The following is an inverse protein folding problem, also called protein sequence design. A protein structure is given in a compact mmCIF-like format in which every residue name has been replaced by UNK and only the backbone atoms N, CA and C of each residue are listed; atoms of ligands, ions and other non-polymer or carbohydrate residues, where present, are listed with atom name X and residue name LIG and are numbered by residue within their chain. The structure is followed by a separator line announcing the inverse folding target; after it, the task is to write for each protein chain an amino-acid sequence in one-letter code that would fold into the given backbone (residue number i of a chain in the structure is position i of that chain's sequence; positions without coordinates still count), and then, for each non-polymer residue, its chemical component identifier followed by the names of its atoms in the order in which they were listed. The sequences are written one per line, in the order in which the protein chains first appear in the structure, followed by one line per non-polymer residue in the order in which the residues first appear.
data_IF_045234095027
#
_entry.id   IF_045234095027
#
_cell.length_a   1.000
_cell.length_b   1.000
_cell.length_c   1.000
_cell.angle_alpha   90.00
_cell.angle_beta   90.00
_cell.angle_gamma   90.00
#
_symmetry.space_group_name_H-M   'P 1'
#
loop_
_entity.id
_entity.type
_entity.pdbx_description
1 polymer ?
#
# COMPACT_ATOMS: atom_id res chain seq x y z
N UNK A 1 -17.43 0.63 -18.04
CA UNK A 1 -16.18 1.26 -17.10
C UNK A 1 -15.03 0.12 -16.86
N UNK A 2 -13.75 0.60 -17.26
CA UNK A 2 -12.60 -0.45 -17.44
C UNK A 2 -12.47 -0.49 -15.77
N UNK A 3 -11.38 -1.56 -15.67
CA UNK A 3 -11.25 -1.77 -14.16
C UNK A 3 -10.14 -0.69 -13.43
N UNK A 4 -9.23 -0.21 -14.67
CA UNK A 4 -8.83 1.11 -14.58
C UNK A 4 -9.47 2.26 -13.68
N UNK A 5 -10.43 2.38 -14.78
CA UNK A 5 -11.37 3.52 -13.88
C UNK A 5 -12.14 3.18 -12.47
N UNK A 6 -12.73 2.20 -12.59
CA UNK A 6 -13.04 1.36 -11.21
C UNK A 6 -12.20 1.70 -9.60
N UNK A 7 -10.92 0.98 -10.06
CA UNK A 7 -10.03 1.28 -9.00
C UNK A 7 -9.74 2.46 -8.99
N UNK A 8 -9.56 3.62 -9.64
CA UNK A 8 -9.05 4.79 -9.55
C UNK A 8 -10.26 5.38 -8.52
N UNK A 9 -11.46 5.47 -9.29
CA UNK A 9 -12.48 5.77 -8.36
C UNK A 9 -12.51 5.36 -7.06
N UNK A 10 -12.49 4.06 -6.78
CA UNK A 10 -12.40 3.25 -5.28
C UNK A 10 -11.66 4.49 -4.40
N UNK A 11 -10.37 3.98 -5.04
CA UNK A 11 -9.11 4.68 -4.21
C UNK A 11 -9.39 6.14 -4.32
N UNK A 12 -9.42 7.00 -4.89
CA UNK A 12 -9.82 8.33 -5.13
C UNK A 12 -10.68 8.95 -3.93
N UNK A 13 -12.27 7.97 -4.00
CA UNK A 13 -13.26 8.19 -2.69
C UNK A 13 -12.81 7.62 -1.65
N UNK A 14 -11.79 6.32 -1.14
CA UNK A 14 -11.47 6.08 0.27
C UNK A 14 -10.51 6.64 0.51
N UNK A 15 -9.21 7.39 -0.40
CA UNK A 15 -8.16 8.52 0.24
C UNK A 15 -9.07 10.08 0.58
N UNK A 16 -10.10 10.38 0.05
CA UNK A 16 -10.70 11.35 0.35
C UNK A 16 -11.09 11.21 2.00
N UNK A 17 -11.82 10.43 1.94
CA UNK A 17 -12.77 10.34 2.84
C UNK A 17 -12.11 10.19 4.10
N UNK A 18 -10.72 9.37 3.77
CA UNK A 18 -9.55 9.49 4.71
C UNK A 18 -9.16 10.58 5.55
N UNK A 19 -8.82 11.30 4.08
CA UNK A 19 -8.25 12.60 4.77
C UNK A 19 -9.38 13.73 4.98
N UNK A 20 -10.41 13.31 4.49
CA UNK A 20 -11.18 14.05 5.47
C UNK A 20 -11.49 13.98 6.96
N UNK A 21 -11.38 12.92 7.43
CA UNK A 21 -11.58 12.20 8.71
C UNK A 21 -10.34 11.95 9.41
N UNK A 22 -9.03 12.26 9.09
CA UNK A 22 -8.00 12.27 10.24
C UNK A 22 -8.06 13.67 10.37
N UNK A 23 -8.54 14.61 10.32
CA UNK A 23 -8.50 15.40 11.54
C UNK A 23 -9.86 15.98 12.44
N UNK A 24 -10.50 15.20 12.38
CA UNK A 24 -12.17 14.67 12.80
C UNK A 24 -12.35 13.79 13.53
N UNK A 25 -11.65 12.56 13.60
CA UNK A 25 -12.60 11.33 13.92
C UNK A 25 -11.23 10.00 13.26
N UNK A 26 -10.09 10.09 14.08
CA UNK A 26 -9.16 9.04 13.64
C UNK A 26 -9.69 7.49 13.15
N UNK A 27 -10.54 7.51 14.46
CA UNK A 27 -10.99 5.80 13.87
C UNK A 27 -11.61 5.61 12.46
N UNK A 28 -12.73 6.59 12.01
CA UNK A 28 -13.15 6.71 11.02
C UNK A 28 -12.18 6.69 9.83
N UNK A 29 -10.85 7.50 9.95
CA UNK A 29 -10.01 7.42 9.37
C UNK A 29 -9.63 6.17 9.00
N UNK A 30 -8.72 5.26 10.36
CA UNK A 30 -8.39 4.39 10.01
C UNK A 30 -9.66 3.50 9.44
N UNK A 31 -10.38 3.35 9.79
CA UNK A 31 -12.07 2.67 8.86
C UNK A 31 -11.39 2.36 7.42
N UNK A 32 -11.98 3.95 6.90
CA UNK A 32 -11.35 3.92 5.64
C UNK A 32 -9.80 3.70 4.65
N UNK A 33 -8.81 3.68 5.69
CA UNK A 33 -7.49 2.92 5.50
C UNK A 33 -7.57 1.32 5.22
N UNK A 34 -8.43 0.70 5.88
CA UNK A 34 -8.34 -0.47 6.35
C UNK A 34 -9.58 -0.75 4.96
N UNK A 35 -10.52 0.25 4.74
CA UNK A 35 -11.17 -0.47 3.45
C UNK A 35 -10.46 -0.10 1.85
N UNK A 36 -9.25 0.73 2.28
CA UNK A 36 -8.72 1.03 0.74
C UNK A 36 -7.72 0.10 0.51
N UNK A 37 -7.28 -0.52 1.62
CA UNK A 37 -6.02 -1.63 1.33
C UNK A 37 -6.69 -2.91 0.99
N UNK A 38 -7.82 -3.44 2.02
CA UNK A 38 -8.73 -4.58 1.64
C UNK A 38 -9.21 -4.37 -0.09
N UNK A 39 -10.19 -3.48 0.14
CA UNK A 39 -11.08 -3.22 -0.88
C UNK A 39 -10.04 -3.37 -2.94
N UNK A 40 -8.43 -2.81 -2.66
CA UNK A 40 -7.58 -2.89 -3.55
C UNK A 40 -7.11 -4.15 -3.84
N UNK A 41 -6.60 -4.98 -2.49
CA UNK A 41 -6.28 -6.38 -2.49
C UNK A 41 -7.30 -7.20 -3.05
N UNK A 42 -9.05 -6.83 -3.05
CA UNK A 42 -9.62 -7.71 -3.70
C UNK A 42 -10.20 -7.44 -4.98
N UNK A 43 -9.92 -5.92 -5.07
CA UNK A 43 -10.24 -5.67 -6.90
C UNK A 43 -9.22 -6.17 -7.32
N UNK A 44 -7.97 -6.15 -6.95
CA UNK A 44 -6.34 -6.98 -7.90
C UNK A 44 -6.93 -8.24 -8.10
N UNK A 45 -7.70 -9.01 -7.10
CA UNK A 45 -7.38 -10.04 -6.78
C UNK A 45 -9.33 -10.96 -7.85
N UNK A 46 -9.65 -10.19 -8.05
CA UNK A 46 -10.96 -10.20 -8.94
C UNK A 46 -10.35 -10.12 -10.27
N UNK A 47 -9.18 -9.01 -10.59
CA UNK A 47 -9.09 -8.84 -11.91
C UNK A 47 -7.75 -9.66 -12.35
N UNK A 48 -6.91 -10.02 -11.75
CA UNK A 48 -5.95 -10.86 -11.82
C UNK A 48 -6.01 -12.54 -11.57
N UNK A 49 -7.26 -12.77 -12.49
CA UNK A 49 -7.30 -14.22 -12.70
C UNK A 49 -6.40 -14.86 -13.64
N UNK A 50 -4.91 -14.74 -12.47
CA UNK A 50 -3.89 -15.94 -13.42
C UNK A 50 -3.98 -16.97 -12.32
N UNK A 51 -4.00 -18.23 -13.23
CA UNK A 51 -3.69 -19.78 -13.10
C UNK A 51 -2.51 -19.65 -12.06
N UNK A 52 -2.82 -20.73 -11.31
CA UNK A 52 -1.93 -21.16 -9.98
C UNK A 52 -0.99 -21.43 -10.76
N UNK A 53 0.42 -20.98 -10.20
CA UNK A 53 1.52 -21.43 -10.86
C UNK A 53 2.21 -22.05 -9.78
N UNK A 54 2.49 -23.70 -9.47
CA UNK A 54 2.18 -24.69 -8.88
C UNK A 54 3.45 -24.93 -8.92
N UNK A 55 5.09 -24.20 -9.43
CA UNK A 55 6.53 -24.17 -8.81
C UNK A 55 6.47 -23.44 -8.85
N UNK A 56 6.82 -22.61 -7.68
CA UNK A 56 7.18 -22.37 -6.07
C UNK A 56 8.46 -23.80 -6.03
N UNK A 57 9.44 -23.18 -5.54
CA UNK A 57 9.24 -23.68 -3.73
C UNK A 57 10.56 -23.14 -3.23
N UNK A 58 11.53 -22.27 -4.13
CA UNK A 58 13.00 -21.36 -2.67
C UNK A 58 12.78 -19.71 -3.51
N UNK A 59 13.05 -19.51 -4.43
CA UNK A 59 13.34 -18.27 -4.70
C UNK A 59 11.78 -17.71 -4.69
N UNK A 60 10.79 -17.64 -4.82
CA UNK A 60 9.25 -16.87 -5.02
C UNK A 60 9.21 -16.92 -3.18
N UNK A 61 9.55 -17.41 -2.43
CA UNK A 61 9.22 -17.50 -0.84
C UNK A 61 10.12 -16.35 -0.16
N UNK A 62 11.44 -15.96 -0.54
CA UNK A 62 12.12 -15.11 0.39
C UNK A 62 11.47 -13.59 -0.15
N UNK A 63 11.44 -13.56 -1.90
CA UNK A 63 10.79 -12.02 -2.10
C UNK A 63 9.41 -12.18 -1.64
N UNK A 64 8.48 -12.94 -2.31
CA UNK A 64 7.44 -13.18 -1.84
C UNK A 64 6.77 -12.61 -0.24
N UNK A 65 7.64 -12.87 0.64
CA UNK A 65 7.43 -12.82 1.92
C UNK A 65 8.37 -11.47 2.52
N UNK A 66 9.34 -11.02 1.46
CA UNK A 66 9.79 -9.79 1.97
C UNK A 66 8.76 -8.41 1.21
N UNK A 67 7.99 -8.83 -0.08
CA UNK A 67 6.69 -7.43 -0.22
C UNK A 67 6.13 -7.97 0.18
N UNK A 68 5.46 -9.17 0.87
CA UNK A 68 4.54 -8.95 1.89
C UNK A 68 4.40 -8.23 3.39
N UNK A 69 5.77 -8.71 3.73
CA UNK A 69 6.10 -7.58 5.00
C UNK A 69 6.77 -6.31 4.71
N UNK A 70 6.97 -5.70 3.45
CA UNK A 70 7.15 -4.74 3.22
C UNK A 70 5.67 -3.97 3.23
N UNK A 71 4.79 -4.72 2.59
CA UNK A 71 3.45 -4.12 2.24
C UNK A 71 2.48 -4.03 3.97
N UNK A 72 2.77 -5.21 4.80
CA UNK A 72 2.56 -5.27 6.33
C UNK A 72 3.01 -3.52 7.15
N UNK A 73 4.44 -3.62 7.01
CA UNK A 73 5.18 -2.77 7.54
C UNK A 73 4.44 -1.62 7.44
N UNK A 74 4.28 -1.25 5.74
CA UNK A 74 3.44 0.06 5.23
C UNK A 74 2.45 0.39 5.72
N UNK A 75 1.57 -1.00 5.86
CA UNK A 75 -0.01 -0.57 7.00
C UNK A 75 -0.02 -0.26 8.10
N UNK A 76 0.69 -0.95 8.76
CA UNK A 76 1.36 -0.62 9.93
C UNK A 76 1.71 1.04 10.32
N UNK A 77 2.51 1.48 9.59
CA UNK A 77 3.37 2.94 9.32
C UNK A 77 2.01 3.79 8.98
N UNK A 78 1.34 3.01 7.74
CA UNK A 78 0.03 4.24 7.71
C UNK A 78 -0.85 4.56 8.70
N UNK A 79 -1.09 3.40 9.76
CA UNK A 79 -1.58 3.93 10.52
C UNK A 79 -1.26 4.91 12.00
N UNK A 80 0.11 4.43 12.32
CA UNK A 80 0.64 5.83 12.51
C UNK A 80 0.54 7.03 12.58
N UNK A 81 1.20 7.07 11.57
CA UNK A 81 0.55 8.10 10.12
C UNK A 81 -0.80 8.70 10.54
N UNK A 82 -1.74 8.14 10.77
CA UNK A 82 -2.88 8.59 10.39
C UNK A 82 -3.53 9.24 11.82
N UNK A 83 -2.96 8.43 13.11
CA UNK A 83 -2.86 8.65 14.51
C UNK A 83 -2.33 9.88 14.68
N UNK A 84 -1.32 9.92 14.51
CA UNK A 84 -0.03 11.07 13.99
C UNK A 84 -0.75 12.19 13.40
N UNK A 85 -1.28 12.31 12.23
CA UNK A 85 -2.20 13.25 11.99
C UNK A 85 -3.67 13.93 12.66
N UNK A 86 -3.74 13.35 13.67
CA UNK A 86 -5.66 13.41 14.77
C UNK A 86 -4.65 14.26 15.68
N UNK A 87 -3.34 13.74 15.85
CA UNK A 87 -3.12 14.47 17.30
C UNK A 87 -2.10 15.81 17.20
N UNK A 88 -0.95 15.78 16.01
CA UNK A 88 -0.35 16.73 15.63
C UNK A 88 0.16 16.45 13.77
N UNK A 89 -0.35 17.72 13.07
CA UNK A 89 -0.60 17.66 12.06
C UNK A 89 0.80 18.44 11.62
N UNK A 90 1.01 19.23 12.39
CA UNK A 90 2.57 19.83 11.49
C UNK A 90 3.76 18.88 11.95
N UNK A 91 3.86 18.33 12.57
CA UNK A 91 4.66 16.94 12.80
C UNK A 91 4.88 15.60 11.59
N UNK A 92 3.43 15.31 11.39
CA UNK A 92 2.76 14.36 10.55
C UNK A 92 3.55 15.13 9.19
N UNK A 93 3.32 16.25 8.76
CA UNK A 93 3.50 16.89 7.53
C UNK A 93 5.03 16.86 7.13
N UNK A 94 5.29 17.05 8.67
CA UNK A 94 6.76 17.30 8.46
C UNK A 94 7.46 16.01 8.31
N UNK A 95 7.34 14.74 9.02
CA UNK A 95 7.65 13.45 9.16
C UNK A 95 7.36 12.78 7.32
N UNK A 96 6.30 13.23 7.34
CA UNK A 96 5.64 12.63 5.30
C UNK A 96 6.98 13.02 4.25
N UNK A 97 7.14 14.47 4.67
CA UNK A 97 8.31 14.92 3.52
C UNK A 97 9.48 14.35 3.53
N UNK A 98 10.26 14.07 4.84
CA UNK A 98 11.23 13.42 4.92
C UNK A 98 10.94 11.75 4.60
N UNK A 99 9.67 11.45 5.00
CA UNK A 99 10.08 9.86 4.89
C UNK A 99 9.53 9.32 3.21
N UNK A 100 9.05 10.48 2.53
CA UNK A 100 8.76 10.31 0.98
C UNK A 100 9.64 9.66 0.11
N UNK A 101 11.04 10.50 -0.27
CA UNK A 101 12.19 9.80 -0.54
C UNK A 101 12.83 9.21 -0.26
N UNK A 102 13.02 8.49 0.95
CA UNK A 102 13.32 7.41 1.10
C UNK A 102 12.46 6.21 0.77
N UNK A 103 11.06 6.40 0.74
CA UNK A 103 10.13 5.19 0.28
C UNK A 103 10.16 4.97 -1.18
N UNK A 104 10.09 6.16 -1.91
CA UNK A 104 10.49 6.54 -3.12
C UNK A 104 11.44 5.33 -3.69
N UNK A 105 12.73 5.47 -2.99
CA UNK A 105 13.89 5.04 -3.31
C UNK A 105 13.84 3.36 -3.13
N UNK A 106 13.18 3.02 -1.91
CA UNK A 106 12.80 1.73 -1.43
C UNK A 106 12.15 1.02 -2.36
N UNK A 107 10.94 1.56 -2.82
CA UNK A 107 10.35 0.90 -3.87
C UNK A 107 10.89 0.40 -5.32
N UNK A 108 12.02 1.90 -5.75
CA UNK A 108 12.36 1.97 -6.54
C UNK A 108 13.46 0.66 -6.62
N UNK A 109 14.18 0.87 -5.82
CA UNK A 109 15.22 -0.34 -5.60
C UNK A 109 14.71 -1.88 -5.86
N UNK A 110 13.43 -2.08 -5.06
CA UNK A 110 12.51 -3.23 -4.78
C UNK A 110 12.03 -3.30 -6.34
N UNK A 111 11.79 -2.62 -6.86
CA UNK A 111 11.02 -3.18 -8.37
C UNK A 111 12.49 -3.35 -9.31
N UNK A 112 14.02 -3.01 -9.60
CA UNK A 112 14.78 -2.13 -9.88
C UNK A 112 15.55 -4.14 -9.80
N UNK A 113 15.37 -4.76 -8.14
CA UNK A 113 15.57 -6.12 -8.06
C UNK A 113 14.89 -7.10 -8.74
N UNK A 114 13.33 -7.05 -8.51
CA UNK A 114 12.56 -7.48 -9.35
C UNK A 114 12.75 -7.78 -10.32
N UNK A 115 12.94 -6.40 -11.21
CA UNK A 115 13.17 -6.82 -12.75
C UNK A 115 14.53 -7.56 -13.19
N UNK A 116 15.24 -7.37 -12.04
CA UNK A 116 16.33 -8.34 -12.69
C UNK A 116 16.51 -9.64 -12.22
N UNK A 117 15.91 -10.24 -11.30
CA UNK A 117 15.67 -11.44 -10.95
C UNK A 117 14.92 -11.82 -11.96
N UNK A 118 13.74 -11.45 -12.50
CA UNK A 118 12.78 -11.62 -13.75
C UNK A 118 13.35 -12.14 -14.61
N UNK A 119 14.97 -10.84 -15.14
CA UNK A 119 15.80 -11.25 -16.39
C UNK A 119 16.39 -12.47 -16.26
N UNK A 120 17.26 -13.02 -15.33
CA UNK A 120 18.35 -13.55 -14.89
C UNK A 120 17.94 -15.41 -14.74
N UNK A 121 16.19 -15.31 -13.97
CA UNK A 121 15.79 -16.56 -14.03
C UNK A 121 15.34 -16.63 -15.37
#
# INVERSE_FOLDING_TARGET
MGFKTIHFLFLFATMLLMSYYSGINTYLSWLFFTITWLGAWLLLRVYNKREPITDERTELITMKSLYNGMGIGLVVFGYELIWLIGHDSETAVLLSKWLILPLLAGVLAAAILKAYYERVM
#
